data_IF_091290443773
#
_entry.id   IF_091290443773
#
_cell.length_a   1.000
_cell.length_b   1.000
_cell.length_c   1.000
_cell.angle_alpha   90.00
_cell.angle_beta   90.00
_cell.angle_gamma   90.00
#
_symmetry.space_group_name_H-M   'P 1'
#
loop_
_entity.id
_entity.type
_entity.pdbx_description
1 polymer ?
#
# COMPACT_ATOMS: atom_id res chain seq x y z
N UNK A 1 1.12 -38.33 0.02
CA UNK A 1 0.80 -36.45 0.85
C UNK A 1 0.15 -36.85 1.67
N UNK A 2 0.50 -37.17 3.44
CA UNK A 2 -0.53 -37.44 4.39
C UNK A 2 -0.71 -36.19 5.29
N UNK A 3 -0.15 -35.03 4.72
CA UNK A 3 -0.37 -34.13 5.74
C UNK A 3 -0.68 -32.79 4.98
N UNK A 4 -1.40 -32.56 4.08
CA UNK A 4 -1.12 -31.22 2.99
C UNK A 4 -2.14 -30.51 3.17
N UNK A 5 -1.95 -28.89 3.77
CA UNK A 5 -2.90 -28.47 4.17
C UNK A 5 -3.28 -27.41 3.10
N UNK A 6 -2.54 -26.81 2.00
CA UNK A 6 -3.01 -26.01 1.08
C UNK A 6 -2.44 -26.46 -0.04
N UNK A 7 -2.76 -25.93 -1.29
CA UNK A 7 -2.56 -26.12 -2.75
C UNK A 7 -2.87 -24.41 -3.28
N UNK A 8 -1.67 -23.99 -3.94
CA UNK A 8 -1.65 -22.85 -4.92
C UNK A 8 -1.74 -23.06 -6.62
N UNK A 9 -2.55 -22.37 -7.48
CA UNK A 9 -2.21 -22.77 -8.66
C UNK A 9 -2.16 -21.21 -9.60
N UNK A 10 -0.70 -21.06 -9.65
CA UNK A 10 -0.35 -19.76 -10.47
C UNK A 10 -1.36 -19.92 -12.18
N UNK A 11 -1.12 -18.33 -12.90
CA UNK A 11 -1.70 -18.44 -14.27
C UNK A 11 -0.85 -19.03 -15.39
N UNK A 12 0.67 -19.71 -14.63
CA UNK A 12 1.16 -19.94 -15.98
C UNK A 12 0.58 -21.53 -15.74
N UNK A 13 -0.09 -22.08 -14.88
CA UNK A 13 -0.74 -23.36 -14.34
C UNK A 13 0.65 -24.33 -13.88
N UNK A 14 1.56 -23.57 -12.52
CA UNK A 14 2.09 -24.51 -12.49
C UNK A 14 1.38 -24.83 -10.90
N UNK A 15 1.52 -25.76 -10.41
CA UNK A 15 0.79 -26.18 -8.95
C UNK A 15 1.61 -26.08 -8.07
N UNK A 16 1.71 -25.60 -6.96
CA UNK A 16 2.07 -25.82 -5.49
C UNK A 16 1.32 -26.47 -4.41
N UNK A 17 1.84 -27.11 -4.20
CA UNK A 17 1.11 -27.97 -2.59
C UNK A 17 2.07 -27.89 -1.64
N UNK A 18 1.03 -27.62 -0.48
CA UNK A 18 2.04 -28.25 0.71
C UNK A 18 2.47 -29.63 0.91
N UNK A 19 3.61 -30.05 1.21
CA UNK A 19 3.88 -31.32 1.66
C UNK A 19 4.51 -31.57 2.78
N UNK A 20 3.65 -31.08 4.00
CA UNK A 20 4.16 -30.90 5.39
C UNK A 20 4.99 -31.91 6.45
N UNK A 21 4.35 -32.62 7.59
CA UNK A 21 4.96 -33.37 7.87
C UNK A 21 5.24 -34.78 7.57
N UNK A 22 6.11 -35.17 7.32
CA UNK A 22 7.40 -35.35 7.82
C UNK A 22 8.31 -34.46 7.04
N UNK A 23 7.71 -33.70 5.73
CA UNK A 23 8.93 -33.05 4.71
C UNK A 23 9.07 -31.74 5.06
N UNK A 24 8.21 -31.33 5.44
CA UNK A 24 8.18 -29.72 5.86
C UNK A 24 8.69 -28.72 5.22
N UNK A 25 8.16 -29.41 3.95
CA UNK A 25 8.42 -28.46 2.30
C UNK A 25 7.03 -27.83 1.70
N UNK A 26 6.94 -26.96 0.70
CA UNK A 26 5.81 -27.08 -0.36
C UNK A 26 6.50 -27.43 -1.55
N UNK A 27 6.34 -28.54 -2.37
CA UNK A 27 6.30 -28.88 -3.70
C UNK A 27 5.58 -28.51 -4.49
N UNK A 28 6.50 -27.94 -5.68
CA UNK A 28 6.08 -27.67 -7.21
C UNK A 28 6.05 -28.67 -8.27
N UNK A 29 4.97 -28.96 -8.86
CA UNK A 29 4.74 -29.30 -10.12
C UNK A 29 4.85 -28.35 -11.27
N UNK A 30 5.47 -28.34 -12.41
CA UNK A 30 5.21 -27.77 -13.38
C UNK A 30 4.23 -28.23 -13.86
N UNK A 31 3.94 -27.28 -15.46
CA UNK A 31 2.95 -27.56 -16.42
C UNK A 31 3.55 -28.64 -16.87
N UNK A 32 2.39 -29.97 -16.95
CA UNK A 32 2.96 -31.24 -17.86
C UNK A 32 4.12 -31.63 -17.25
N UNK A 33 4.06 -31.46 -16.08
CA UNK A 33 5.57 -32.18 -15.32
C UNK A 33 4.62 -33.72 -14.39
N UNK A 34 5.29 -35.02 -14.54
CA UNK A 34 5.33 -36.09 -13.62
C UNK A 34 5.21 -36.06 -12.30
N UNK A 35 6.35 -34.95 -12.17
CA UNK A 35 7.46 -35.33 -10.88
C UNK A 35 7.24 -33.45 -10.27
N UNK A 36 7.03 -33.74 -9.22
CA UNK A 36 7.66 -32.45 -8.02
C UNK A 36 8.66 -32.02 -7.93
N UNK A 37 8.96 -31.06 -7.68
CA UNK A 37 10.51 -30.24 -7.32
C UNK A 37 10.40 -29.57 -5.78
N UNK A 38 11.29 -29.56 -4.80
CA UNK A 38 11.07 -29.04 -3.75
C UNK A 38 11.46 -27.07 -3.86
N UNK A 39 9.74 -26.38 -3.68
CA UNK A 39 9.95 -25.11 -4.21
C UNK A 39 10.33 -24.29 -2.95
N UNK A 40 10.32 -24.78 -1.52
CA UNK A 40 10.77 -24.05 -0.56
C UNK A 40 10.32 -25.35 1.13
N UNK A 41 11.56 -24.97 2.06
CA UNK A 41 11.61 -25.45 3.33
C UNK A 41 10.32 -24.60 3.98
N UNK A 42 9.53 -25.04 5.04
CA UNK A 42 8.46 -24.62 5.89
C UNK A 42 9.13 -25.12 7.41
N UNK A 43 8.96 -24.33 8.06
CA UNK A 43 9.29 -24.84 9.82
C UNK A 43 8.22 -25.32 10.33
N UNK A 44 7.15 -25.77 9.68
CA UNK A 44 5.55 -26.25 10.02
C UNK A 44 4.84 -26.24 9.39
N UNK A 45 3.22 -26.77 9.60
CA UNK A 45 2.19 -26.75 8.42
C UNK A 45 1.53 -25.00 7.72
N UNK A 46 2.17 -25.57 6.51
CA UNK A 46 1.57 -24.17 5.73
C UNK A 46 -0.29 -24.29 5.12
N UNK A 47 -0.71 -23.56 6.61
CA UNK A 47 -2.25 -23.90 6.25
C UNK A 47 -2.85 -22.90 4.99
N UNK A 48 -2.13 -22.18 4.52
CA UNK A 48 -2.15 -21.36 3.79
C UNK A 48 -0.74 -21.11 2.79
N UNK A 49 -1.26 -21.08 1.33
CA UNK A 49 -0.05 -20.64 0.40
C UNK A 49 -0.21 -19.93 -0.69
N UNK A 50 0.06 -19.08 -0.73
CA UNK A 50 -0.07 -17.85 -1.86
C UNK A 50 1.40 -17.52 -2.78
N UNK A 51 1.58 -17.48 -4.00
CA UNK A 51 2.66 -16.98 -4.94
C UNK A 51 2.44 -16.06 -5.40
N UNK A 52 2.89 -14.74 -5.49
CA UNK A 52 2.58 -13.55 -5.96
C UNK A 52 2.95 -13.05 -7.35
N UNK A 53 3.14 -12.06 -8.58
CA UNK A 53 3.54 -12.03 -9.47
C UNK A 53 5.09 -12.08 -9.50
N UNK A 54 5.35 -11.79 -8.70
CA UNK A 54 7.28 -11.47 -8.21
C UNK A 54 7.70 -13.10 -8.24
N UNK A 55 7.43 -13.90 -8.25
CA UNK A 55 7.60 -15.57 -7.93
C UNK A 55 7.58 -15.71 -6.72
N UNK A 56 7.10 -14.82 -5.34
CA UNK A 56 7.40 -14.80 -3.96
C UNK A 56 6.45 -16.25 -3.33
N UNK A 57 6.63 -16.76 -2.62
CA UNK A 57 6.07 -17.67 -1.59
C UNK A 57 5.64 -16.90 -0.21
N UNK A 58 4.59 -17.32 -0.43
CA UNK A 58 3.89 -16.66 1.18
C UNK A 58 3.37 -17.88 1.83
N UNK A 59 3.36 -18.49 2.98
CA UNK A 59 3.36 -19.25 4.12
C UNK A 59 2.52 -18.95 5.09
N UNK A 60 1.13 -19.41 5.45
CA UNK A 60 0.76 -19.14 6.75
C UNK A 60 0.89 -20.21 7.50
N UNK A 61 2.02 -20.17 9.15
CA UNK A 61 2.19 -20.97 9.91
C UNK A 61 1.27 -20.77 11.18
N UNK A 62 0.18 -21.17 11.13
CA UNK A 62 -0.81 -21.07 12.14
C UNK A 62 -0.48 -21.63 13.71
N UNK A 63 0.68 -22.58 13.52
CA UNK A 63 0.90 -22.83 14.71
C UNK A 63 2.43 -22.15 15.41
N UNK A 64 2.72 -20.74 14.66
CA UNK A 64 3.54 -20.14 14.85
C UNK A 64 3.50 -19.00 14.74
N UNK A 65 1.94 -18.80 14.54
CA UNK A 65 1.29 -17.27 14.51
C UNK A 65 1.80 -16.53 13.93
N UNK A 66 2.32 -16.49 13.01
CA UNK A 66 2.95 -15.94 11.53
C UNK A 66 2.87 -15.94 10.23
N UNK A 67 3.31 -15.17 9.44
CA UNK A 67 3.02 -15.31 8.43
C UNK A 67 4.68 -15.13 7.83
N UNK A 68 5.03 -16.21 6.76
CA UNK A 68 6.91 -16.12 6.33
C UNK A 68 6.42 -15.84 4.56
N UNK A 69 7.31 -15.08 4.46
CA UNK A 69 7.59 -15.12 3.40
C UNK A 69 9.35 -15.51 2.51
N UNK A 70 9.33 -16.06 0.72
CA UNK A 70 10.08 -16.47 0.05
C UNK A 70 10.21 -15.96 -0.75
N UNK A 71 11.40 -15.31 -1.46
CA UNK A 71 11.39 -15.09 -2.73
C UNK A 71 12.02 -16.41 -3.70
N UNK A 72 11.57 -16.61 -5.16
CA UNK A 72 11.91 -17.83 -5.63
C UNK A 72 13.68 -17.67 -6.38
N UNK A 73 13.77 -16.21 -6.13
CA UNK A 73 14.99 -15.54 -6.84
C UNK A 73 16.25 -16.30 -5.58
N UNK A 74 16.06 -15.85 -4.58
CA UNK A 74 17.03 -16.28 -3.23
C UNK A 74 17.55 -17.76 -3.36
N UNK A 75 18.85 -17.98 -4.10
CA UNK A 75 19.50 -19.19 -3.79
C UNK A 75 19.84 -19.63 -2.15
N UNK A 76 19.77 -18.30 -1.13
CA UNK A 76 19.74 -18.83 0.11
C UNK A 76 17.89 -19.22 0.66
N UNK A 77 17.89 -20.39 1.27
CA UNK A 77 16.74 -20.90 1.71
C UNK A 77 16.09 -19.72 3.07
N UNK A 78 16.12 -19.07 2.75
CA UNK A 78 16.01 -18.00 4.03
C UNK A 78 14.69 -17.21 3.76
N UNK A 79 13.86 -17.37 4.96
CA UNK A 79 12.71 -17.20 5.05
C UNK A 79 13.04 -15.59 5.73
N UNK A 80 11.33 -14.99 4.88
CA UNK A 80 11.01 -13.67 6.00
C UNK A 80 9.92 -13.63 6.85
N UNK A 81 9.79 -13.54 7.62
CA UNK A 81 8.54 -12.71 8.42
C UNK A 81 7.37 -11.77 7.77
N UNK A 82 6.69 -11.54 7.53
CA UNK A 82 5.79 -10.47 7.17
C UNK A 82 4.52 -10.01 7.57
N UNK A 83 4.10 -11.03 8.22
CA UNK A 83 2.89 -10.86 9.58
C UNK A 83 3.02 -11.68 10.96
N UNK A 84 2.72 -11.31 12.17
CA UNK A 84 3.00 -11.91 13.41
C UNK A 84 4.40 -12.31 13.68
N UNK A 85 4.25 -11.66 14.73
CA UNK A 85 5.53 -11.44 15.45
C UNK A 85 6.14 -13.04 15.90
N UNK A 86 5.07 -14.27 15.99
CA UNK A 86 5.12 -15.20 16.70
C UNK A 86 4.95 -15.89 17.82
N UNK A 87 4.43 -14.13 18.41
CA UNK A 87 3.15 -14.84 19.51
C UNK A 87 1.91 -14.62 19.48
N UNK A 88 0.98 -15.23 20.23
CA UNK A 88 -0.60 -15.33 20.18
C UNK A 88 -0.82 -14.10 20.66
N UNK A 89 -1.63 -12.81 19.82
CA UNK A 89 -2.19 -11.96 20.74
C UNK A 89 -3.27 -10.78 19.66
N UNK A 90 -3.75 -10.20 20.66
CA UNK A 90 -4.56 -9.04 19.80
C UNK A 90 -4.01 -7.97 18.94
N UNK A 91 -3.02 -7.86 19.42
CA UNK A 91 -1.69 -5.95 18.82
C UNK A 91 -1.64 -6.29 17.43
N UNK A 92 -1.37 -4.90 16.91
CA UNK A 92 -1.16 -4.70 15.11
C UNK A 92 0.12 -5.89 14.80
N UNK A 93 0.91 -6.25 15.27
CA UNK A 93 2.03 -7.07 14.68
C UNK A 93 1.85 -8.04 15.29
N UNK A 94 0.85 -8.98 15.96
CA UNK A 94 0.33 -10.36 16.39
C UNK A 94 -0.88 -10.87 16.10
N UNK A 95 -0.39 -12.29 15.56
CA UNK A 95 -1.41 -12.83 14.95
C UNK A 95 -1.55 -14.58 16.38
N UNK A 96 -2.48 -14.78 16.07
CA UNK A 96 -3.31 -16.32 16.85
C UNK A 96 -4.26 -17.13 15.56
N UNK A 97 -3.54 -18.09 15.76
CA UNK A 97 -3.57 -18.79 14.69
C UNK A 97 -3.66 -18.80 13.09
N UNK A 98 -3.05 -17.59 12.13
CA UNK A 98 -3.10 -17.24 10.73
C UNK A 98 -3.43 -18.08 10.19
N UNK A 99 -4.88 -18.33 9.25
CA UNK A 99 -5.09 -19.69 8.10
C UNK A 99 -5.27 -18.56 7.08
N UNK A 100 -6.06 -18.58 5.57
CA UNK A 100 -5.80 -18.13 4.73
C UNK A 100 -5.23 -16.99 4.81
N UNK A 101 -4.46 -16.83 3.71
CA UNK A 101 -3.66 -15.13 3.33
C UNK A 101 -4.07 -15.38 1.68
N UNK A 102 -3.91 -13.72 1.82
CA UNK A 102 -4.07 -13.05 0.01
C UNK A 102 -3.10 -12.33 0.02
N UNK A 103 -2.78 -12.22 -1.28
CA UNK A 103 -1.34 -10.89 -1.66
C UNK A 103 -2.30 -10.34 -2.77
N UNK A 104 -2.48 -8.56 -2.58
CA UNK A 104 -2.61 -7.91 -3.68
C UNK A 104 -1.72 -8.00 -4.68
N UNK A 105 -2.05 -7.21 -6.11
CA UNK A 105 -1.11 -6.73 -7.04
C UNK A 105 -0.12 -5.64 -6.38
N UNK A 106 -0.82 -5.00 -5.27
CA UNK A 106 0.27 -3.82 -4.73
C UNK A 106 1.22 -4.58 -3.43
N UNK A 107 1.12 -5.77 -3.65
CA UNK A 107 2.01 -6.43 -2.32
C UNK A 107 1.38 -6.23 -1.46
N UNK A 108 0.26 -6.07 -0.74
CA UNK A 108 -0.59 -5.86 0.64
C UNK A 108 -0.74 -7.24 1.02
N UNK A 109 -0.75 -7.70 2.15
CA UNK A 109 -0.87 -9.13 2.93
C UNK A 109 -2.30 -8.69 3.94
N UNK A 110 -3.63 -9.88 3.31
CA UNK A 110 -4.65 -9.81 4.28
C UNK A 110 -4.33 -11.11 4.32
N UNK A 111 -4.69 -11.42 5.91
CA UNK A 111 -4.70 -12.34 6.68
C UNK A 111 -5.78 -12.80 7.91
N UNK A 112 -6.76 -14.11 7.67
CA UNK A 112 -7.65 -14.26 8.32
C UNK A 112 -6.75 -14.94 9.83
N UNK A 113 -7.09 -14.22 10.82
CA UNK A 113 -6.23 -14.20 12.04
C UNK A 113 -7.75 -15.14 13.08
N UNK A 114 -7.81 -16.41 12.57
CA UNK A 114 -8.68 -17.42 12.65
C UNK A 114 -9.00 -16.99 14.30
N UNK A 115 -8.44 -17.28 15.46
CA UNK A 115 -8.18 -17.18 16.74
C UNK A 115 -9.18 -15.73 17.60
N UNK A 116 -8.37 -15.08 16.38
CA UNK A 116 -8.82 -13.35 16.83
C UNK A 116 -10.03 -12.90 16.12
N UNK A 117 -10.63 -14.01 15.72
CA UNK A 117 -12.13 -13.51 15.10
C UNK A 117 -12.05 -11.78 13.67
N UNK A 118 -10.65 -12.00 12.99
CA UNK A 118 -10.68 -10.88 12.45
C UNK A 118 -9.80 -11.44 11.05
N UNK A 119 -9.51 -10.04 9.96
CA UNK A 119 -8.95 -10.28 8.91
C UNK A 119 -8.27 -8.80 9.30
N UNK A 120 -7.03 -8.74 9.11
CA UNK A 120 -5.56 -8.07 9.34
C UNK A 120 -5.35 -7.86 8.06
N UNK A 121 -4.86 -6.61 7.57
CA UNK A 121 -4.25 -5.94 6.17
C UNK A 121 -3.18 -5.56 6.42
N UNK A 122 -1.81 -5.94 6.14
CA UNK A 122 -0.43 -5.75 6.85
C UNK A 122 0.21 -5.05 5.05
N UNK A 123 0.07 -3.84 4.86
CA UNK A 123 0.72 -2.74 3.85
C UNK A 123 1.97 -3.44 3.66
N UNK A 124 2.45 -3.24 2.29
CA UNK A 124 3.75 -3.77 1.64
C UNK A 124 4.86 -2.94 2.35
N UNK A 125 5.79 -4.17 2.81
CA UNK A 125 6.84 -3.39 3.88
C UNK A 125 6.62 -3.04 5.70
N UNK A 126 4.94 -3.15 5.57
CA UNK A 126 4.71 -2.79 7.00
C UNK A 126 4.45 -4.28 7.95
N UNK A 127 5.29 -4.12 9.53
CA UNK A 127 4.56 -5.32 10.22
C UNK A 127 3.48 -5.04 11.46
N UNK A 128 2.91 -4.03 11.21
CA UNK A 128 1.80 -3.74 11.75
C UNK A 128 0.11 -3.84 10.96
N UNK A 129 -0.01 -4.77 10.97
CA UNK A 129 -1.32 -4.81 10.24
C UNK A 129 -2.55 -3.97 11.12
N UNK A 130 -3.25 -3.43 9.51
CA UNK A 130 -4.84 -2.96 10.66
C UNK A 130 -5.91 -3.91 10.30
N UNK A 131 -6.59 -3.92 11.52
CA UNK A 131 -8.31 -4.19 11.25
C UNK A 131 -8.92 -3.99 10.02
N UNK A 132 -9.12 -5.05 9.39
CA UNK A 132 -10.45 -4.94 7.75
C UNK A 132 -11.64 -4.98 8.62
N UNK A 133 -11.71 -6.38 8.57
CA UNK A 133 -13.49 -6.62 9.61
C UNK A 133 -13.08 -7.78 10.22
N UNK A 134 -14.21 -7.84 11.63
CA UNK A 134 -14.20 -8.66 12.70
C UNK A 134 -13.68 -7.90 13.73
N UNK A 135 -13.27 -8.43 14.73
CA UNK A 135 -12.60 -7.89 16.17
C UNK A 135 -12.29 -7.16 16.02
N UNK A 136 -12.05 -5.64 16.51
CA UNK A 136 -11.59 -4.66 16.73
C UNK A 136 -11.92 -3.63 14.95
N UNK A 137 -12.20 -4.07 14.20
CA UNK A 137 -12.71 -3.16 12.73
C UNK A 137 -14.12 -2.04 13.60
N UNK A 138 -14.19 -1.24 13.20
CA UNK A 138 -15.76 -0.34 13.15
C UNK A 138 -16.96 -0.98 12.92
N UNK A 139 -17.63 -2.10 13.55
CA UNK A 139 -18.45 -3.49 13.46
C UNK A 139 -19.35 -3.25 12.26
N UNK A 140 -19.42 -3.86 11.44
CA UNK A 140 -20.34 -4.41 10.45
C UNK A 140 -20.93 -5.57 10.48
N UNK A 141 -19.57 -6.90 10.69
CA UNK A 141 -20.41 -7.35 11.02
C UNK A 141 -19.57 -8.59 12.23
N UNK A 142 -19.68 -9.82 13.07
CA UNK A 142 -18.80 -9.90 13.27
C UNK A 142 -18.37 -11.48 13.30
N UNK A 143 -17.38 -11.50 13.23
CA UNK A 143 -16.46 -13.28 12.40
C UNK A 143 -16.01 -13.99 13.85
N UNK A 144 -16.18 -15.34 13.24
CA UNK A 144 -15.67 -16.39 14.30
C UNK A 144 -14.84 -17.50 13.44
N UNK A 145 -13.26 -17.42 13.59
CA UNK A 145 -12.48 -18.69 12.78
C UNK A 145 -12.83 -18.45 11.21
N UNK A 146 -12.33 -17.07 10.83
CA UNK A 146 -12.20 -17.04 9.52
C UNK A 146 -11.06 -17.56 9.01
N UNK A 147 -11.10 -18.40 7.88
CA UNK A 147 -10.24 -19.07 7.48
C UNK A 147 -9.67 -19.21 6.11
N UNK A 148 -10.79 -18.92 5.33
CA UNK A 148 -10.46 -18.37 3.63
C UNK A 148 -10.41 -16.97 3.12
N UNK A 149 -9.85 -16.51 2.33
CA UNK A 149 -9.72 -15.10 2.15
C UNK A 149 -9.26 -15.23 0.06
N UNK A 150 -10.55 -14.50 -0.40
CA UNK A 150 -10.49 -14.23 -1.92
C UNK A 150 -10.62 -13.32 -2.04
N UNK A 151 -10.60 -12.48 -3.71
CA UNK A 151 -10.96 -11.17 -4.12
C UNK A 151 -11.71 -11.50 -5.25
N UNK A 152 -12.76 -10.81 -5.33
CA UNK A 152 -12.90 -10.84 -7.27
C UNK A 152 -12.14 -9.74 -8.15
N UNK A 153 -12.57 -9.80 -9.60
CA UNK A 153 -11.74 -9.09 -10.46
C UNK A 153 -12.44 -7.61 -9.74
N UNK A 154 -13.58 -7.10 -9.61
CA UNK A 154 -14.21 -5.56 -8.28
C UNK A 154 -13.35 -5.52 -7.73
N UNK A 155 -12.72 -6.08 -6.81
CA UNK A 155 -11.95 -5.85 -5.94
C UNK A 155 -12.46 -5.81 -4.19
N UNK A 156 -14.21 -6.84 -4.52
CA UNK A 156 -14.21 -7.28 -2.98
C UNK A 156 -13.65 -8.51 -2.93
N UNK A 157 -13.82 -8.18 -1.45
CA UNK A 157 -13.43 -9.48 -0.27
C UNK A 157 -14.40 -10.44 -0.09
N UNK A 158 -14.18 -11.90 -0.16
CA UNK A 158 -14.56 -13.00 0.23
C UNK A 158 -14.08 -13.75 1.06
N UNK A 159 -14.85 -13.70 2.65
CA UNK A 159 -14.60 -14.67 3.78
C UNK A 159 -15.55 -15.85 3.78
N UNK A 160 -14.65 -17.08 3.92
CA UNK A 160 -15.12 -17.82 4.93
C UNK A 160 -15.13 -17.67 6.27
N UNK A 161 -15.99 -17.69 6.78
CA UNK A 161 -16.81 -17.40 8.78
C UNK A 161 -17.08 -18.80 8.88
N UNK A 162 -16.07 -19.43 9.54
CA UNK A 162 -15.51 -20.85 9.42
C UNK A 162 -16.78 -21.95 10.45
N UNK A 163 -17.00 -20.80 11.80
CA UNK A 163 -17.53 -21.54 12.22
C UNK A 163 -18.92 -20.63 12.91
N UNK A 164 -18.83 -19.91 11.81
CA UNK A 164 -20.80 -19.30 11.27
C UNK A 164 -20.70 -20.47 10.72
N UNK A 165 -20.38 -21.16 10.08
CA UNK A 165 -20.93 -22.13 8.75
C UNK A 165 -21.35 -20.70 7.63
N UNK A 166 -20.82 -20.03 7.21
CA UNK A 166 -21.47 -19.02 6.13
C UNK A 166 -19.93 -18.22 5.51
N UNK A 167 -20.08 -17.51 4.07
CA UNK A 167 -19.44 -17.22 3.51
C UNK A 167 -19.94 -15.29 3.45
N UNK A 168 -18.94 -14.62 3.71
CA UNK A 168 -19.23 -13.14 4.16
C UNK A 168 -18.30 -12.68 2.52
N UNK A 169 -19.14 -11.47 2.03
CA UNK A 169 -18.65 -10.45 0.91
C UNK A 169 -18.40 -9.15 1.70
N UNK A 170 -17.56 -8.64 1.08
CA UNK A 170 -17.81 -6.97 0.90
C UNK A 170 -18.54 -6.41 -0.22
N UNK A 171 -18.58 -4.54 0.24
CA UNK A 171 -19.37 -3.96 -0.92
C UNK A 171 -19.53 -1.97 -0.62
N UNK A 172 -19.74 -1.39 -1.63
CA UNK A 172 -19.78 -0.30 -0.89
C UNK A 172 -20.41 -0.03 0.32
N UNK A 173 -21.40 -0.97 1.00
CA UNK A 173 -22.06 -0.85 1.64
C UNK A 173 -21.76 -1.26 3.73
N UNK A 174 -20.43 -1.97 3.38
CA UNK A 174 -19.52 -2.39 4.11
C UNK A 174 -19.92 -4.32 3.64
N UNK A 175 -19.38 -4.71 4.76
CA UNK A 175 -19.59 -6.84 4.65
C UNK A 175 -20.87 -7.06 5.67
N UNK A 176 -21.55 -8.13 4.41
CA UNK A 176 -22.51 -8.51 4.93
C UNK A 176 -22.18 -10.26 4.61
N UNK A 177 -23.59 -11.23 4.61
CA UNK A 177 -23.33 -12.44 4.33
C UNK A 177 -23.95 -12.78 3.08
N UNK A 178 -23.35 -13.69 2.52
CA UNK A 178 -23.72 -14.39 1.20
C UNK A 178 -24.28 -15.48 1.19
N UNK A 179 -23.59 -16.80 1.77
CA UNK A 179 -24.29 -17.81 1.47
C UNK A 179 -24.00 -18.25 3.07
N UNK A 180 -24.73 -19.14 3.60
CA UNK A 180 -25.08 -19.48 5.04
C UNK A 180 -25.38 -18.78 5.85
N UNK A 181 -26.44 -17.67 5.49
CA UNK A 181 -26.68 -16.50 6.72
C UNK A 181 -27.99 -16.93 7.73
N UNK A 182 -28.51 -18.23 7.58
CA UNK A 182 -29.00 -18.14 8.77
C UNK A 182 -27.67 -18.63 10.31
N UNK A 183 -26.54 -18.96 9.55
CA UNK A 183 -25.58 -19.36 10.60
C UNK A 183 -26.24 -20.72 11.55
N UNK A 184 -26.43 -21.99 11.06
CA UNK A 184 -26.87 -22.89 11.12
C UNK A 184 -25.88 -23.81 10.11
N UNK A 185 -25.16 -24.89 10.33
CA UNK A 185 -24.67 -26.00 10.04
C UNK A 185 -26.04 -26.62 9.17
N UNK A 186 -25.70 -27.13 8.02
CA UNK A 186 -26.34 -28.36 7.44
C UNK A 186 -25.84 -28.56 5.74
N UNK A 187 -26.59 -29.33 5.04
CA UNK A 187 -26.58 -30.07 4.16
C UNK A 187 -27.35 -29.41 3.11
N UNK A 188 -28.33 -28.74 3.43
CA UNK A 188 -29.43 -28.15 2.43
C UNK A 188 -28.41 -26.97 1.06
N UNK A 189 -28.88 -26.54 0.25
CA UNK A 189 -28.17 -26.21 -0.97
C UNK A 189 -28.07 -24.85 -0.54
N UNK A 190 -27.87 -24.19 0.62
CA UNK A 190 -27.62 -22.76 1.44
C UNK A 190 -27.31 -23.25 2.59
N UNK A 191 -26.47 -23.75 3.02
CA UNK A 191 -26.49 -24.13 4.09
C UNK A 191 -24.97 -24.63 3.82
N UNK A 192 -23.89 -25.04 4.46
CA UNK A 192 -22.37 -24.92 5.04
C UNK A 192 -22.09 -25.39 6.20
N UNK A 193 -21.34 -26.26 6.18
CA UNK A 193 -20.72 -27.21 7.73
C UNK A 193 -19.30 -26.92 7.88
N UNK A 194 -18.96 -26.01 8.69
CA UNK A 194 -17.38 -25.83 8.58
C UNK A 194 -16.43 -25.48 6.93
N UNK A 195 -17.11 -24.31 6.12
CA UNK A 195 -16.27 -24.02 5.14
C UNK A 195 -15.10 -23.66 5.54
N UNK A 196 -14.36 -24.42 4.10
CA UNK A 196 -13.04 -23.54 4.20
C UNK A 196 -12.15 -22.68 3.23
N UNK A 197 -11.89 -23.62 2.24
CA UNK A 197 -11.44 -22.33 1.24
C UNK A 197 -12.59 -22.66 0.31
N UNK A 198 -12.07 -21.17 -0.14
CA UNK A 198 -13.36 -20.56 -1.38
C UNK A 198 -12.39 -20.20 -2.45
N UNK A 199 -13.03 -20.34 -3.93
CA UNK A 199 -12.28 -19.59 -5.52
C UNK A 199 -13.43 -19.52 -6.28
N UNK A 200 -12.98 -18.65 -6.92
CA UNK A 200 -14.21 -18.35 -8.27
C UNK A 200 -13.17 -19.10 -9.60
N UNK A 201 -14.45 -19.29 -10.08
CA UNK A 201 -13.92 -19.62 -11.80
C UNK A 201 -14.07 -18.15 -12.47
N UNK A 202 -13.31 -18.64 -13.81
CA UNK A 202 -13.42 -17.17 -14.73
C UNK A 202 -14.82 -16.45 -15.06
N UNK A 203 -15.85 -17.30 -15.06
CA UNK A 203 -17.26 -17.09 -15.06
C UNK A 203 -18.06 -16.19 -13.95
N UNK A 204 -16.92 -16.19 -12.64
CA UNK A 204 -17.42 -15.82 -11.93
C UNK A 204 -17.90 -16.60 -10.33
N UNK A 205 -18.64 -17.88 -11.05
CA UNK A 205 -19.00 -18.17 -10.01
C UNK A 205 -18.21 -19.14 -9.03
N UNK A 206 -18.55 -18.94 -7.74
CA UNK A 206 -17.84 -19.10 -6.04
C UNK A 206 -17.78 -20.50 -6.31
N UNK A 207 -16.75 -21.57 -5.68
CA UNK A 207 -16.58 -22.64 -5.19
C UNK A 207 -16.30 -22.44 -3.64
N UNK A 208 -17.10 -23.77 -2.39
CA UNK A 208 -16.90 -23.33 -1.77
C UNK A 208 -16.39 -24.85 -1.02
N UNK A 209 -15.12 -25.29 -0.34
CA UNK A 209 -15.07 -26.32 -0.05
C UNK A 209 -15.93 -26.28 1.69
N UNK A 210 -16.97 -27.32 1.95
CA UNK A 210 -17.39 -27.42 2.36
C UNK A 210 -17.42 -28.71 3.50
N UNK A 211 -16.44 -28.79 4.48
CA UNK A 211 -15.45 -29.72 4.74
C UNK A 211 -15.95 -30.89 5.62
N UNK A 212 -17.39 -30.65 6.18
CA UNK A 212 -17.60 -31.26 7.52
C UNK A 212 -18.89 -32.07 6.64
N UNK A 213 -19.54 -31.62 5.33
CA UNK A 213 -20.47 -31.75 4.27
C UNK A 213 -19.73 -33.08 3.32
N UNK A 214 -18.24 -33.13 3.09
CA UNK A 214 -17.43 -33.79 2.30
C UNK A 214 -17.56 -33.60 0.97
N UNK A 215 -18.30 -32.16 0.89
CA UNK A 215 -18.36 -32.20 -0.91
C UNK A 215 -17.61 -30.31 -1.07
N UNK A 216 -17.58 -30.19 -2.00
CA UNK A 216 -17.07 -28.84 -2.88
C UNK A 216 -18.55 -28.31 -3.43
N UNK A 217 -19.25 -27.39 -3.54
CA UNK A 217 -20.50 -26.83 -3.76
C UNK A 217 -19.51 -25.82 -4.83
N UNK A 218 -20.61 -25.25 -5.81
CA UNK A 218 -20.32 -24.35 -6.75
C UNK A 218 -22.00 -23.56 -6.36
N UNK A 219 -21.58 -22.43 -6.24
CA UNK A 219 -22.63 -21.46 -6.18
C UNK A 219 -22.71 -20.25 -7.60
N UNK A 220 -23.66 -20.71 -8.51
CA UNK A 220 -23.71 -19.80 -9.61
C UNK A 220 -23.76 -18.47 -9.31
N UNK A 221 -23.04 -17.38 -9.97
CA UNK A 221 -22.95 -16.36 -10.15
C UNK A 221 -24.43 -15.92 -10.72
N UNK A 222 -25.63 -15.87 -9.83
CA UNK A 222 -27.11 -15.73 -10.55
C UNK A 222 -26.84 -14.29 -11.18
N UNK A 223 -26.77 -13.76 -12.17
CA UNK A 223 -27.48 -12.51 -12.07
C UNK A 223 -28.48 -12.16 -12.16
N UNK A 224 -28.40 -11.73 -10.55
CA UNK A 224 -29.81 -11.11 -9.58
C UNK A 224 -30.64 -12.00 -10.32
N UNK A 225 -31.56 -12.44 -9.04
CA UNK A 225 -32.78 -12.59 -7.90
C UNK A 225 -32.92 -12.76 -6.70
N UNK A 226 -32.67 -12.38 -6.10
CA UNK A 226 -33.46 -12.48 -4.72
C UNK A 226 -35.25 -12.95 -4.78
N UNK A 227 -35.30 -14.43 -4.46
CA UNK A 227 -36.90 -15.06 -4.41
C UNK A 227 -37.07 -15.33 -2.77
N UNK A 228 -38.21 -14.06 -2.23
CA UNK A 228 -38.37 -14.70 -0.84
C UNK A 228 -39.39 -15.93 -0.90
N UNK A 229 -39.17 -16.93 -0.38
CA UNK A 229 -39.56 -17.86 -0.05
C UNK A 229 -41.27 -17.96 -0.36
N UNK A 230 -41.62 -18.84 -1.22
CA UNK A 230 -42.69 -20.02 -0.50
C UNK A 230 -42.76 -21.22 -1.50
N UNK A 231 -42.27 -22.16 -0.74
CA UNK A 231 -42.44 -24.09 -1.69
C UNK A 231 -43.56 -23.88 -2.52
N UNK A 232 -43.73 -25.54 -3.04
CA UNK A 232 -42.56 -25.93 -3.60
C UNK A 232 -42.67 -26.65 -4.97
N UNK A 233 -42.20 -27.36 -5.88
CA UNK A 233 -41.78 -27.93 -6.80
C UNK A 233 -42.61 -27.61 -8.31
N UNK A 234 -41.92 -26.65 -8.92
CA UNK A 234 -41.77 -26.50 -10.50
C UNK A 234 -40.58 -26.24 -11.00
N UNK A 235 -39.74 -26.86 -11.68
CA UNK A 235 -38.44 -26.24 -12.29
C UNK A 235 -39.33 -25.31 -13.58
N UNK A 236 -39.33 -23.91 -13.48
CA UNK A 236 -39.66 -23.38 -14.48
C UNK A 236 -38.56 -22.78 -16.14
N UNK A 237 -38.05 -23.85 -16.42
CA UNK A 237 -36.87 -23.44 -17.64
C UNK A 237 -37.64 -22.79 -18.44
N UNK A 238 -36.74 -21.24 -18.53
CA UNK A 238 -36.92 -20.13 -19.65
C UNK A 238 -35.94 -20.74 -20.82
N UNK A 239 -36.46 -21.24 -21.48
CA UNK A 239 -35.59 -21.22 -23.46
C UNK A 239 -35.93 -19.81 -23.73
N UNK A 240 -34.81 -18.75 -24.31
CA UNK A 240 -35.17 -17.70 -25.23
C UNK A 240 -35.07 -18.41 -26.55
N UNK A 241 -35.79 -18.11 -27.29
CA UNK A 241 -35.85 -18.66 -29.44
C UNK A 241 -34.91 -18.51 -29.68
N UNK A 242 -33.81 -17.36 -29.63
CA UNK A 242 -32.73 -16.52 -30.02
C UNK A 242 -31.40 -16.76 -29.62
N UNK A 243 -30.59 -17.57 -29.62
CA UNK A 243 -29.05 -17.89 -29.53
C UNK A 243 -28.44 -16.81 -29.15
N UNK A 244 -29.20 -15.22 -29.21
CA UNK A 244 -28.32 -14.14 -29.23
C UNK A 244 -29.14 -13.21 -28.60
N UNK A 245 -30.26 -13.67 -27.14
CA UNK A 245 -30.51 -12.96 -26.44
C UNK A 245 -30.89 -14.09 -25.12
N UNK A 246 -29.74 -12.66 -24.08
CA UNK A 246 -30.31 -13.54 -22.62
C UNK A 246 -31.01 -12.68 -21.56
N UNK A 247 -31.38 -12.95 -20.50
CA UNK A 247 -32.16 -12.48 -19.70
C UNK A 247 -33.54 -12.98 -19.21
N UNK A 248 -34.31 -12.34 -18.23
CA UNK A 248 -35.28 -13.13 -17.65
C UNK A 248 -37.12 -12.29 -19.21
N UNK A 249 -36.52 -11.26 -19.91
CA UNK A 249 -37.54 -10.40 -21.07
C UNK A 249 -36.92 -10.79 -22.04
N UNK A 250 -35.58 -11.46 -22.72
CA UNK A 250 -34.85 -11.84 -23.82
C UNK A 250 -34.79 -10.52 -24.40
N UNK A 251 -34.00 -9.76 -23.51
CA UNK A 251 -33.76 -7.99 -23.94
C UNK A 251 -32.29 -7.31 -23.90
N UNK A 252 -31.59 -8.78 -23.13
CA UNK A 252 -30.39 -8.25 -22.61
C UNK A 252 -29.52 -9.04 -24.08
N UNK A 253 -28.56 -8.15 -24.85
CA UNK A 253 -28.18 -8.19 -26.03
C UNK A 253 -26.97 -9.31 -25.38
N UNK A 254 -26.95 -11.01 -26.73
CA UNK A 254 -25.95 -11.90 -26.02
C UNK A 254 -24.27 -11.40 -26.61
N UNK A 255 -24.00 -10.35 -26.79
CA UNK A 255 -22.84 -9.81 -27.47
C UNK A 255 -22.06 -9.63 -26.41
N UNK A 256 -20.54 -10.61 -26.64
CA UNK A 256 -19.60 -10.90 -25.66
C UNK A 256 -18.92 -9.59 -25.53
N UNK A 257 -18.76 -8.51 -26.65
CA UNK A 257 -18.40 -7.15 -26.39
C UNK A 257 -19.09 -6.44 -25.12
N UNK A 258 -19.89 -6.55 -25.18
CA UNK A 258 -21.01 -5.52 -23.98
C UNK A 258 -21.37 -6.14 -22.75
N UNK A 259 -20.82 -7.65 -22.54
CA UNK A 259 -20.70 -8.32 -21.04
C UNK A 259 -19.51 -8.38 -21.45
N UNK A 260 -18.56 -8.90 -21.79
CA UNK A 260 -17.47 -9.41 -21.10
C UNK A 260 -16.32 -8.23 -21.30
N UNK A 261 -16.69 -6.90 -21.93
CA UNK A 261 -15.99 -5.80 -22.85
C UNK A 261 -14.44 -6.17 -22.82
N UNK A 262 -14.02 -7.32 -23.49
CA UNK A 262 -12.74 -7.96 -23.60
C UNK A 262 -11.50 -7.19 -24.20
N UNK A 263 -11.52 -6.18 -24.57
CA UNK A 263 -10.37 -5.68 -25.38
C UNK A 263 -9.94 -4.11 -24.52
N UNK A 264 -9.08 -4.12 -24.13
CA UNK A 264 -8.32 -3.34 -23.25
C UNK A 264 -7.71 -2.32 -24.08
N UNK A 265 -7.01 -1.35 -23.24
CA UNK A 265 -6.16 -0.16 -23.88
C UNK A 265 -7.09 0.75 -24.86
N UNK A 266 -8.61 0.76 -25.00
CA UNK A 266 -9.21 1.51 -25.76
C UNK A 266 -9.49 0.84 -27.39
N UNK A 267 -9.32 -0.50 -27.31
CA UNK A 267 -9.45 -1.68 -28.39
C UNK A 267 -10.88 -1.57 -28.63
N UNK A 268 -10.86 -1.50 -29.94
CA UNK A 268 -12.58 -1.84 -30.43
C UNK A 268 -12.71 -3.36 -30.51
N UNK A 269 -13.82 -3.91 -29.63
CA UNK A 269 -14.23 -5.00 -29.81
C UNK A 269 -15.10 -5.76 -30.97
N UNK A 270 -14.89 -6.16 -31.92
CA UNK A 270 -15.81 -6.73 -33.18
C UNK A 270 -16.03 -8.47 -32.10
N UNK A 271 -17.75 -8.22 -32.58
CA UNK A 271 -18.35 -9.69 -32.29
C UNK A 271 -18.14 -10.98 -33.87
N UNK A 272 -17.58 -11.65 -33.38
CA UNK A 272 -17.57 -12.84 -34.09
C UNK A 272 -18.26 -13.79 -34.37
N UNK A 273 -19.72 -14.01 -34.90
CA UNK A 273 -20.78 -14.80 -34.84
C UNK A 273 -20.88 -16.22 -34.83
N UNK A 274 -19.72 -16.64 -34.93
CA UNK A 274 -19.53 -18.05 -34.77
C UNK A 274 -20.03 -19.08 -33.69
N UNK A 275 -19.81 -18.77 -32.16
CA UNK A 275 -19.89 -18.96 -30.94
C UNK A 275 -20.39 -18.10 -30.01
N UNK A 276 -20.63 -18.43 -29.09
CA UNK A 276 -21.61 -17.59 -27.69
C UNK A 276 -19.86 -17.00 -27.23
N UNK A 277 -18.75 -16.94 -27.31
CA UNK A 277 -17.89 -16.54 -26.57
C UNK A 277 -16.78 -16.05 -27.44
N UNK A 278 -16.96 -15.83 -29.05
CA UNK A 278 -15.98 -15.63 -29.54
C UNK A 278 -15.97 -13.87 -29.99
N UNK A 279 -14.81 -13.13 -29.99
CA UNK A 279 -14.36 -11.86 -30.24
C UNK A 279 -13.59 -11.48 -30.52
N UNK A 280 -13.31 -10.63 -31.16
CA UNK A 280 -11.83 -9.98 -32.11
C UNK A 280 -11.59 -8.63 -31.58
N UNK A 281 -10.40 -8.80 -31.09
CA UNK A 281 -9.99 -7.12 -30.66
C UNK A 281 -9.58 -6.30 -32.12
N UNK A 282 -9.67 -5.10 -32.06
CA UNK A 282 -8.69 -4.03 -32.98
C UNK A 282 -8.30 -3.09 -32.71
N UNK A 283 -6.74 -3.21 -32.16
CA UNK A 283 -6.23 -2.62 -31.15
C UNK A 283 -5.34 -1.41 -31.57
N UNK A 284 -5.57 0.09 -31.29
CA UNK A 284 -5.27 1.01 -31.27
C UNK A 284 -3.62 0.84 -32.04
N UNK A 285 -3.26 2.25 -32.36
CA UNK A 285 -1.48 2.36 -32.58
C UNK A 285 -0.85 2.19 -30.99
N UNK A 286 -0.03 1.08 -31.61
CA UNK A 286 1.26 0.95 -29.76
C UNK A 286 0.63 -0.23 -29.38
N UNK A 287 -0.73 -0.86 -29.33
CA UNK A 287 -1.05 -1.60 -28.71
C UNK A 287 -0.89 -2.98 -29.58
N UNK A 288 -1.29 -3.88 -28.37
CA UNK A 288 -0.69 -5.42 -29.57
C UNK A 288 -1.23 -6.60 -28.25
N UNK A 289 -1.75 -7.90 -29.35
CA UNK A 289 -2.00 -8.82 -28.69
C UNK A 289 -3.49 -9.43 -28.81
N UNK A 290 -4.05 -10.18 -28.35
CA UNK A 290 -5.00 -10.67 -28.42
C UNK A 290 -6.52 -10.03 -27.90
N UNK A 291 -6.61 -9.24 -27.30
CA UNK A 291 -7.28 -8.27 -26.24
C UNK A 291 -6.40 -6.71 -26.25
N UNK A 292 -5.81 -6.42 -27.08
CA UNK A 292 -4.81 -5.09 -26.80
C UNK A 292 -3.81 -4.70 -25.54
N UNK A 293 -3.79 -5.72 -24.74
CA UNK A 293 -3.24 -5.86 -23.78
C UNK A 293 -1.56 -5.60 -23.54
N UNK A 294 -0.84 -5.68 -24.39
CA UNK A 294 0.52 -5.50 -24.52
C UNK A 294 0.64 -3.69 -24.88
N UNK A 295 0.96 -2.97 -23.76
CA UNK A 295 1.66 -1.53 -24.82
C UNK A 295 3.18 -2.04 -25.10
N UNK A 296 2.91 -1.51 -26.90
CA UNK A 296 4.50 -1.60 -27.37
C UNK A 296 4.39 -0.18 -27.63
N UNK A 297 4.22 0.82 -26.87
CA UNK A 297 4.01 2.07 -27.43
C UNK A 297 5.99 2.25 -26.94
N UNK A 298 6.51 2.95 -27.60
CA UNK A 298 7.98 3.71 -27.38
C UNK A 298 7.62 4.00 -25.91
N UNK A 299 7.06 5.20 -25.67
CA UNK A 299 6.16 6.00 -24.36
C UNK A 299 5.52 4.88 -23.51
N UNK A 300 5.91 3.92 -23.29
CA UNK A 300 5.21 3.04 -22.10
C UNK A 300 4.95 3.70 -20.70
N UNK A 301 4.06 3.71 -20.00
CA UNK A 301 4.67 3.88 -18.48
C UNK A 301 5.67 3.24 -17.57
N UNK A 302 6.49 4.04 -17.00
CA UNK A 302 8.06 3.50 -16.46
C UNK A 302 9.06 3.67 -17.85
N UNK A 303 8.80 4.01 -19.14
CA UNK A 303 9.90 4.39 -19.46
C UNK A 303 10.34 5.32 -19.89
N UNK A 304 10.65 6.59 -19.01
CA UNK A 304 11.22 7.35 -18.04
C UNK A 304 11.30 7.32 -16.70
N UNK A 305 12.21 6.98 -16.35
CA UNK A 305 12.24 7.02 -14.35
C UNK A 305 12.49 8.45 -14.11
N UNK A 306 12.86 8.39 -12.65
CA UNK A 306 12.58 9.60 -11.56
C UNK A 306 12.14 10.95 -12.34
N UNK A 307 10.93 10.97 -12.38
CA UNK A 307 10.42 12.26 -12.67
C UNK A 307 10.97 12.77 -14.63
N UNK A 308 11.65 11.72 -15.17
CA UNK A 308 11.51 11.77 -16.14
C UNK A 308 10.39 12.21 -17.27
N UNK A 309 10.38 12.89 -18.30
CA UNK A 309 9.64 13.34 -19.13
C UNK A 309 9.85 12.30 -20.62
N UNK A 310 8.89 11.21 -21.11
CA UNK A 310 9.14 10.59 -22.40
C UNK A 310 8.62 11.43 -23.01
N UNK A 311 9.31 11.66 -24.08
CA UNK A 311 9.53 11.91 -25.69
C UNK A 311 9.25 11.17 -27.10
N UNK A 312 8.41 11.03 -27.58
CA UNK A 312 8.05 10.07 -28.87
C UNK A 312 9.00 10.59 -29.99
N UNK A 313 9.89 9.87 -30.71
CA UNK A 313 10.99 10.89 -31.62
C UNK A 313 10.44 9.96 -32.88
N UNK A 314 9.87 8.38 -32.88
CA UNK A 314 9.34 7.66 -33.97
C UNK A 314 7.98 6.67 -33.32
N UNK A 315 7.43 6.26 -34.31
CA UNK A 315 6.53 4.69 -33.77
C UNK A 315 7.70 3.84 -33.06
N UNK A 316 8.65 3.55 -32.93
CA UNK A 316 9.29 2.39 -32.48
C UNK A 316 10.75 3.14 -31.15
N UNK A 317 11.36 4.35 -31.23
CA UNK A 317 11.86 5.10 -30.53
C UNK A 317 11.47 5.97 -29.93
N UNK A 318 12.01 6.51 -28.53
CA UNK A 318 11.48 7.68 -27.69
C UNK A 318 13.05 8.24 -27.34
N UNK A 319 12.77 9.47 -26.56
CA UNK A 319 14.06 9.96 -25.51
C UNK A 319 13.56 10.48 -24.71
N UNK A 320 14.00 10.14 -23.63
CA UNK A 320 13.93 10.22 -21.97
C UNK A 320 14.34 11.94 -21.61
N UNK A 321 13.69 13.26 -21.15
CA UNK A 321 13.81 14.01 -20.51
C UNK A 321 13.88 13.83 -19.13
N UNK A 322 15.41 13.89 -18.87
CA UNK A 322 15.31 13.71 -16.95
C UNK A 322 15.39 14.31 -16.58
N UNK A 323 14.85 14.36 -15.06
CA UNK A 323 14.52 15.58 -14.14
C UNK A 323 15.79 15.95 -13.26
N UNK A 324 15.56 16.58 -13.04
CA UNK A 324 17.30 17.46 -12.45
C UNK A 324 17.70 16.53 -11.49
N UNK A 325 19.49 16.34 -11.51
CA UNK A 325 19.95 15.34 -11.36
C UNK A 325 19.59 13.67 -11.44
N UNK A 326 19.04 13.58 -12.67
CA UNK A 326 19.22 12.59 -13.08
C UNK A 326 19.80 12.16 -14.05
N UNK A 327 20.03 11.25 -15.02
CA UNK A 327 21.14 10.70 -16.09
C UNK A 327 20.74 8.92 -16.76
N UNK A 328 21.37 9.03 -17.98
CA UNK A 328 20.93 7.82 -18.26
C UNK A 328 19.28 7.49 -19.57
N UNK A 329 20.20 6.35 -20.41
CA UNK A 329 18.91 6.68 -21.73
C UNK A 329 17.54 6.60 -21.01
N UNK A 330 17.21 6.19 -20.01
CA UNK A 330 15.63 5.92 -19.51
C UNK A 330 15.69 6.85 -17.47
N UNK A 331 16.81 7.94 -18.04
CA UNK A 331 16.86 8.47 -16.39
C UNK A 331 17.03 7.52 -15.11
N UNK A 332 17.68 6.89 -14.96
CA UNK A 332 17.85 5.55 -14.55
C UNK A 332 19.07 5.94 -13.53
N UNK A 333 19.86 6.68 -13.95
CA UNK A 333 20.96 6.85 -12.71
C UNK A 333 20.76 8.31 -12.39
N UNK A 334 21.54 8.07 -11.14
CA UNK A 334 21.52 9.40 -10.28
C UNK A 334 22.54 10.39 -10.81
N UNK A 335 22.50 11.42 -11.21
CA UNK A 335 24.19 12.18 -11.61
C UNK A 335 25.14 12.03 -10.49
N UNK A 336 26.27 11.67 -10.22
CA UNK A 336 27.21 12.39 -9.17
C UNK A 336 27.93 13.06 -9.66
N UNK A 337 27.73 14.17 -9.00
CA UNK A 337 28.81 15.63 -9.09
C UNK A 337 29.97 15.33 -8.39
N UNK A 338 30.57 14.05 -8.11
CA UNK A 338 31.97 13.72 -7.84
C UNK A 338 33.11 13.03 -8.96
N UNK A 339 32.12 12.30 -10.25
CA UNK A 339 32.85 11.59 -11.11
C UNK A 339 33.62 12.07 -11.43
N UNK A 340 34.22 13.69 -11.73
CA UNK A 340 35.25 14.21 -12.52
C UNK A 340 35.78 15.27 -11.75
N UNK A 341 35.66 15.12 -9.98
CA UNK A 341 35.93 16.20 -9.52
C UNK A 341 37.36 15.14 -8.40
N UNK A 342 38.21 15.59 -8.43
CA UNK A 342 39.24 15.53 -7.73
C UNK A 342 39.62 16.28 -6.57
N UNK A 343 39.41 16.42 -5.41
CA UNK A 343 39.62 17.00 -4.30
C UNK A 343 41.23 17.08 -3.89
N UNK A 344 41.95 17.64 -3.73
CA UNK A 344 43.48 17.48 -3.39
C UNK A 344 43.28 17.82 -2.00
N UNK A 345 44.79 17.31 -1.17
CA UNK A 345 44.85 16.99 -0.03
C UNK A 345 44.39 16.45 0.55
N UNK A 346 43.89 15.03 -0.22
CA UNK A 346 43.44 14.11 0.55
C UNK A 346 41.78 14.29 0.97
N UNK A 347 41.96 15.52 0.58
CA UNK A 347 40.61 15.47 0.99
C UNK A 347 39.04 15.13 0.25
N UNK A 348 37.74 14.65 0.75
CA UNK A 348 36.83 13.55 0.05
C UNK A 348 35.75 14.55 -0.68
N UNK A 349 35.51 14.12 -1.76
CA UNK A 349 34.16 14.50 -2.26
C UNK A 349 32.78 13.65 -1.82
N UNK A 350 32.11 15.12 -1.60
CA UNK A 350 30.43 14.41 -1.34
C UNK A 350 29.66 14.95 -2.12
N UNK A 351 29.22 14.05 -2.73
CA UNK A 351 27.65 14.73 -3.75
C UNK A 351 26.71 15.21 -2.98
N UNK A 352 26.54 15.97 -3.30
CA UNK A 352 24.51 16.68 -2.49
C UNK A 352 24.33 17.07 -3.72
N UNK A 353 22.48 17.91 -3.65
CA UNK A 353 21.99 18.09 -4.38
C UNK A 353 22.27 19.04 -5.40
N UNK A 354 22.28 18.41 -6.48
CA UNK A 354 22.69 19.59 -7.63
C UNK A 354 24.18 19.97 -7.33
N UNK A 355 25.07 19.29 -6.44
CA UNK A 355 26.65 20.09 -6.28
C UNK A 355 26.98 19.13 -5.55
N UNK A 356 28.50 19.30 -5.64
CA UNK A 356 29.92 18.92 -4.83
C UNK A 356 30.20 19.48 -3.82
N UNK A 357 30.53 18.90 -2.91
CA UNK A 357 31.93 19.60 -1.59
C UNK A 357 32.77 18.81 -1.56
N UNK A 358 34.23 19.38 -1.58
CA UNK A 358 35.24 18.75 -0.86
C UNK A 358 35.45 18.85 0.44
N UNK A 359 35.88 17.87 1.19
CA UNK A 359 35.87 18.36 2.47
C UNK A 359 37.23 17.89 3.01
N UNK A 360 37.82 19.18 3.18
CA UNK A 360 39.37 19.30 3.41
C UNK A 360 39.89 18.44 4.98
N UNK A 361 41.03 17.71 4.52
CA UNK A 361 41.29 16.99 6.00
C UNK A 361 42.12 17.93 7.07
N UNK A 362 41.23 18.32 7.99
CA UNK A 362 41.80 19.22 9.09
C UNK A 362 41.80 20.46 8.79
N UNK A 363 42.29 21.62 9.78
CA UNK A 363 42.12 22.99 9.70
C UNK A 363 42.82 23.50 8.91
N UNK A 364 44.05 22.68 7.93
CA UNK A 364 44.88 23.56 7.48
C UNK A 364 44.97 23.48 6.05
N UNK A 365 43.83 22.84 5.38
CA UNK A 365 43.32 23.13 3.91
C UNK A 365 42.03 23.87 3.86
N UNK A 366 42.24 24.56 2.69
CA UNK A 366 40.92 24.80 2.47
C UNK A 366 40.71 25.26 1.14
N UNK A 367 39.81 26.17 0.31
CA UNK A 367 39.08 26.29 -1.02
C UNK A 367 38.15 25.13 -1.41
N UNK A 368 37.58 25.33 -2.75
CA UNK A 368 36.99 24.82 -3.22
C UNK A 368 37.19 23.00 -3.58
N UNK A 369 38.62 22.67 -4.27
CA UNK A 369 39.06 21.42 -3.96
C UNK A 369 40.11 21.38 -3.23
N UNK A 370 39.75 22.08 -1.98
CA UNK A 370 40.97 21.72 -0.82
C UNK A 370 42.34 22.51 -1.05
N UNK A 371 42.68 23.23 -2.23
CA UNK A 371 43.98 23.65 -3.05
C UNK A 371 44.74 24.36 -2.10
N UNK A 372 44.04 25.44 -1.31
CA UNK A 372 44.72 26.15 -0.46
C UNK A 372 45.38 25.95 1.17
N UNK A 373 46.94 25.79 1.23
CA UNK A 373 47.26 25.10 2.73
C UNK A 373 47.50 26.41 3.12
N UNK A 374 46.85 26.60 4.61
CA UNK A 374 46.65 27.43 5.41
C UNK A 374 47.99 27.26 6.73
N UNK A 375 48.91 28.23 6.49
CA UNK A 375 49.86 28.07 7.07
C UNK A 375 49.42 28.59 8.70
N UNK A 376 48.59 28.63 9.48
CA UNK A 376 48.49 29.18 10.86
C UNK A 376 49.17 29.38 11.72
N UNK A 377 50.43 29.81 11.11
CA UNK A 377 52.03 29.73 12.29
C UNK A 377 52.36 31.52 12.29
N UNK A 378 51.04 32.18 11.46
CA UNK A 378 51.51 33.87 11.54
C UNK A 378 50.57 34.67 12.24
N UNK A 379 48.60 33.93 12.26
CA UNK A 379 47.83 34.98 12.90
C UNK A 379 47.25 35.08 14.20
N UNK A 380 48.25 34.41 15.11
CA UNK A 380 48.25 34.39 16.16
C UNK A 380 48.25 35.40 17.51
N UNK A 381 49.03 36.22 16.76
CA UNK A 381 50.09 37.26 17.19
C UNK A 381 49.59 39.06 17.40
N UNK A 382 48.60 38.84 16.17
CA UNK A 382 48.14 40.19 16.10
C UNK A 382 46.70 40.36 16.52
N UNK A 383 45.85 39.81 17.27
CA UNK A 383 44.88 40.28 17.64
C UNK A 383 44.58 40.24 19.75
N UNK A 384 46.12 39.99 19.67
CA UNK A 384 45.77 39.99 21.38
C UNK A 384 46.20 41.17 21.78
N UNK A 385 46.89 42.26 21.06
CA UNK A 385 46.87 43.58 21.45
C UNK A 385 45.91 44.54 20.78
N UNK A 386 44.87 43.83 20.48
CA UNK A 386 43.70 45.25 20.24
C UNK A 386 42.21 45.10 21.11
N UNK A 387 42.45 43.63 21.87
CA UNK A 387 41.40 43.85 22.73
C UNK A 387 41.62 44.49 23.91
N UNK A 388 42.72 44.65 24.89
CA UNK A 388 43.13 45.34 25.79
C UNK A 388 42.91 47.21 25.21
N UNK A 389 42.82 47.35 24.65
CA UNK A 389 42.45 48.73 24.12
C UNK A 389 41.20 48.80 24.14
N UNK A 390 40.55 48.01 23.67
CA UNK A 390 39.11 48.35 23.55
C UNK A 390 38.41 48.27 24.44
N UNK A 391 38.87 47.42 25.43
CA UNK A 391 38.74 47.34 27.26
C UNK A 391 38.88 48.79 27.87
N UNK A 392 40.29 49.49 27.53
CA UNK A 392 40.20 50.53 28.25
C UNK A 392 39.99 51.88 28.03
N UNK A 393 39.32 51.76 26.64
CA UNK A 393 38.42 52.76 25.97
C UNK A 393 37.08 52.77 26.50
N UNK A 394 36.59 51.42 26.75
CA UNK A 394 35.37 51.15 27.10
C UNK A 394 35.29 51.67 29.00
N UNK A 395 36.24 51.27 29.66
CA UNK A 395 36.27 51.73 30.94
C UNK A 395 36.55 53.05 31.12
N UNK A 396 36.87 53.94 30.70
CA UNK A 396 36.96 55.11 30.53
C UNK A 396 35.83 55.86 30.21
N UNK A 397 35.15 55.28 29.03
CA UNK A 397 33.77 56.20 28.99
C UNK A 397 33.01 55.90 29.69
N UNK A 398 32.56 54.66 30.37
CA UNK A 398 32.07 54.20 31.91
C UNK A 398 31.83 55.13 32.98
N UNK A 399 33.41 55.61 32.92
CA UNK A 399 33.72 56.31 34.32
C UNK A 399 33.21 57.78 33.95
N UNK A 400 33.67 58.62 32.81
CA UNK A 400 32.96 59.76 32.51
C UNK A 400 31.92 59.69 32.50
N UNK A 401 30.82 59.13 31.97
CA UNK A 401 29.78 58.76 32.27
C UNK A 401 28.72 59.07 33.21
N UNK A 402 29.58 58.50 34.61
CA UNK A 402 29.39 58.19 35.95
C UNK A 402 29.38 59.90 36.30
N UNK A 403 30.85 60.52 36.28
CA UNK A 403 30.74 61.46 36.61
C UNK A 403 30.14 62.45 35.54
N UNK A 404 29.54 62.74 34.48
CA UNK A 404 28.59 63.19 34.52
C UNK A 404 27.16 63.47 34.87
N UNK A 405 26.59 62.10 34.95
CA UNK A 405 25.74 61.89 35.86
C UNK A 405 25.30 62.65 36.97
N UNK A 406 27.03 62.23 37.76
CA UNK A 406 26.79 62.79 39.05
C UNK A 406 27.10 64.62 38.88
N UNK A 407 27.42 65.35 38.20
CA UNK A 407 27.57 66.37 37.80
C UNK A 407 26.21 67.09 37.67
N UNK A 408 25.17 66.42 36.66
CA UNK A 408 23.71 66.68 36.24
C UNK A 408 23.14 66.66 37.59
N UNK A 409 23.48 65.89 38.90
CA UNK A 409 22.95 65.37 39.95
C UNK A 409 22.90 66.30 40.62
N UNK A 410 24.05 66.82 40.77
CA UNK A 410 24.74 67.92 41.32
C UNK A 410 24.22 69.22 41.37
N UNK A 411 24.71 69.87 39.89
CA UNK A 411 24.36 71.17 39.54
C UNK A 411 23.04 71.34 39.06
N UNK A 412 22.02 70.49 38.46
CA UNK A 412 20.91 70.37 38.09
C UNK A 412 19.68 70.22 39.04
N UNK A 413 19.96 68.99 39.80
CA UNK A 413 18.50 68.13 40.75
C UNK A 413 17.71 67.39 39.40
N UNK A 414 18.14 66.97 38.82
CA UNK A 414 17.55 66.24 37.66
C UNK A 414 17.59 64.60 37.98
N UNK A 415 16.73 64.19 38.83
CA UNK A 415 16.57 62.67 39.35
C UNK A 415 15.21 62.13 38.03
N UNK A 416 15.96 61.28 37.00
CA UNK A 416 15.48 60.72 35.95
C UNK A 416 14.86 59.33 36.41
N UNK A 417 14.60 59.01 37.48
CA UNK A 417 13.93 57.74 38.33
C UNK A 417 12.93 57.94 38.93
N UNK A 418 12.75 59.30 39.06
CA UNK A 418 11.04 59.49 40.12
C UNK A 418 10.04 59.61 38.94
N UNK A 419 10.55 59.85 37.47
CA UNK A 419 9.22 59.94 36.50
C UNK A 419 8.44 58.69 36.04
N UNK A 420 9.14 57.89 36.39
CA UNK A 420 8.62 56.31 35.87
C UNK A 420 7.67 55.88 36.84
N UNK A 421 7.52 56.45 38.28
CA UNK A 421 6.64 55.73 39.04
C UNK A 421 4.99 55.85 39.17
N UNK A 422 5.07 57.83 38.11
CA UNK A 422 3.76 58.09 38.12
C UNK A 422 2.99 57.27 37.03
N UNK A 423 3.80 57.29 35.92
CA UNK A 423 2.79 56.39 34.84
C UNK A 423 2.28 54.81 34.88
N UNK A 424 3.05 54.28 35.34
CA UNK A 424 2.72 53.05 36.12
C UNK A 424 1.41 52.73 36.51
N UNK A 425 0.83 53.81 37.66
CA UNK A 425 -0.14 53.89 38.47
C UNK A 425 -1.28 54.17 37.33
N UNK A 426 -1.46 54.91 36.68
CA UNK A 426 -2.38 55.27 35.45
C UNK A 426 -2.72 53.87 34.52
N UNK A 427 -1.91 52.82 34.16
CA UNK A 427 -2.38 51.95 33.31
C UNK A 427 -2.97 50.94 34.24
N UNK A 428 -2.98 51.01 35.77
CA UNK A 428 -3.07 49.77 36.69
C UNK A 428 -5.22 49.58 36.64
N UNK A 429 -5.34 51.50 36.39
CA UNK A 429 -6.81 51.45 36.79
C UNK A 429 -8.09 51.03 35.78
N UNK A 430 -7.38 50.76 34.35
CA UNK A 430 -8.63 50.53 33.35
C UNK A 430 -8.29 48.91 33.16
N UNK A 431 -7.44 48.19 33.74
CA UNK A 431 -8.01 46.94 33.27
C UNK A 431 -8.85 46.08 34.13
N UNK A 432 -9.21 46.32 35.35
CA UNK A 432 -10.35 45.03 36.66
C UNK A 432 -11.70 45.54 36.09
N UNK A 433 -12.10 46.31 34.81
CA UNK A 433 -13.67 45.99 34.41
C UNK A 433 -14.05 45.14 32.46
N UNK A 434 -13.61 44.08 33.37
CA UNK A 434 -14.78 43.02 32.00
C UNK A 434 -14.63 41.78 32.37
N UNK A 435 -15.82 40.87 33.27
CA UNK A 435 -15.85 39.42 32.91
C UNK A 435 -17.03 39.26 32.11
N UNK A 436 -16.84 38.48 31.66
CA UNK A 436 -18.29 37.75 31.14
C UNK A 436 -18.94 35.93 31.43
N UNK A 437 -19.86 36.30 31.77
CA UNK A 437 -20.57 34.87 32.14
C UNK A 437 -21.35 34.25 31.08
N UNK A 438 -21.49 32.78 30.89
CA UNK A 438 -22.36 32.26 30.42
C UNK A 438 -23.55 32.42 29.65
N UNK A 439 -24.02 32.11 28.63
CA UNK A 439 -24.88 30.95 28.43
C UNK A 439 -26.06 30.89 26.82
N UNK A 440 -25.61 29.68 26.65
CA UNK A 440 -26.85 29.21 25.35
C UNK A 440 -26.87 29.37 23.95
N UNK A 441 -27.10 28.31 23.22
CA UNK A 441 -27.83 27.89 22.22
C UNK A 441 -28.53 28.71 21.29
N UNK A 442 -28.35 28.64 19.98
CA UNK A 442 -29.40 28.39 18.82
C UNK A 442 -29.09 28.19 17.15
N UNK A 443 -29.53 27.50 16.68
CA UNK A 443 -29.17 26.54 15.31
C UNK A 443 -30.06 28.39 14.33
N UNK A 444 -29.17 28.06 13.10
CA UNK A 444 -29.37 29.19 12.09
C UNK A 444 -28.65 28.66 10.62
N UNK A 445 -29.25 28.10 9.62
CA UNK A 445 -28.72 27.83 8.28
C UNK A 445 -28.18 29.39 7.37
N UNK A 446 -26.66 28.86 6.90
CA UNK A 446 -26.83 29.35 5.60
C UNK A 446 -25.15 29.00 4.91
N UNK A 447 -25.35 28.04 3.87
CA UNK A 447 -24.92 27.89 3.22
C UNK A 447 -23.78 29.01 2.22
N UNK A 448 -22.21 28.21 1.66
CA UNK A 448 -21.66 29.07 0.72
C UNK A 448 -20.49 28.05 0.54
N UNK A 449 -19.62 27.72 -0.93
CA UNK A 449 -20.06 26.97 -1.86
C UNK A 449 -18.82 26.01 -2.65
N UNK A 450 -19.05 25.39 -3.38
CA UNK A 450 -18.32 24.44 -4.01
C UNK A 450 -16.80 24.68 -4.29
N UNK A 451 -15.82 24.19 -4.68
CA UNK A 451 -14.44 24.10 -5.01
C UNK A 451 -14.78 22.74 -6.49
N UNK A 452 -13.86 23.06 -6.86
CA UNK A 452 -14.29 22.41 -8.77
C UNK A 452 -12.98 21.22 -8.43
N UNK A 453 -13.52 19.92 -9.18
CA UNK A 453 -12.82 18.63 -9.50
C UNK A 453 -11.46 19.11 -9.91
N UNK A 454 -10.26 18.02 -9.74
CA UNK A 454 -9.17 17.94 -10.36
C UNK A 454 -9.99 16.42 -10.63
N UNK A 455 -9.85 15.94 -12.32
CA UNK A 455 -9.93 14.92 -12.93
C UNK A 455 -8.02 13.84 -12.23
N UNK A 456 -8.39 12.50 -12.46
CA UNK A 456 -7.16 11.54 -11.33
C UNK A 456 -7.61 10.47 -12.43
N UNK A 457 -6.47 9.94 -13.56
CA UNK A 457 -6.72 9.05 -14.15
C UNK A 457 -7.19 7.05 -13.02
N UNK A 458 -7.79 6.73 -13.66
CA UNK A 458 -8.31 5.03 -13.45
C UNK A 458 -6.92 4.74 -14.39
N UNK A 459 -6.50 3.74 -13.75
CA UNK A 459 -5.57 2.21 -13.90
C UNK A 459 -6.31 1.15 -13.17
N UNK A 460 -6.48 1.08 -14.07
CA UNK A 460 -7.14 -1.20 -13.83
C UNK A 460 -5.84 -1.51 -14.49
N UNK A 461 -4.97 -2.56 -13.69
CA UNK A 461 -4.74 -3.56 -14.21
C UNK A 461 -4.89 -5.03 -13.03
N UNK A 462 -5.70 -5.70 -13.66
CA UNK A 462 -5.35 -7.08 -12.79
C UNK A 462 -5.55 -8.15 -14.07
N UNK A 463 -4.16 -8.53 -13.79
CA UNK A 463 -4.10 -9.65 -15.27
C UNK A 463 -4.22 -10.79 -14.21
N UNK A 464 -4.99 -12.07 -15.25
CA UNK A 464 -4.81 -13.57 -15.01
C UNK A 464 -3.72 -14.18 -14.95
#
# INVERSE_FOLDING_TARGET
>A
MNDSFSIFVTSNGDIYIDNGSPNHRVDRWINNATNSTPAMYVQGTCYSLFVDSNNSFYCSLGDLHKVIKRSAYNEINQTTIVAGNGAAGLGSNMLNSPRGIFVDIKFNLYVADCINDRVQLFQFGQLNGTTVVGYGANKTIDLDCPVGIVFDDDGYIFISDSQNNRIIGSSSNGFRCIIGCASTSGFASNQLHHPQTISFDSYGNLYVVDVYNDRIQKFLLTSNTCVQQSSPSFFVTFTCPNTTAIGLNCNTSSNPCDILRPCENNGTCNDINTTISAYNCSCPSGFVGTQCQIDNRPCKSNTCWNNGICNETSTTTFHCSCATGWEGINCETKIDYCHDIVCQNNGICRSSYLNYTCECLGDNYSGRYCEITSNKAATHQRVSKSIGFIAIIAMISTAMFIIIMDILKYCFGVDPISKKRKDTRKQKQSKKRKHPGVCRYARGNRSIPRPIKPSIPTIVEAII
#
